data_IF_527666233314
#
_entry.id   IF_527666233314
#
_cell.length_a   1.000
_cell.length_b   1.000
_cell.length_c   1.000
_cell.angle_alpha   90.00
_cell.angle_beta   90.00
_cell.angle_gamma   90.00
#
_symmetry.space_group_name_H-M   'P 1'
#
loop_
_entity.id
_entity.type
_entity.pdbx_description
1 polymer ?
#
# COMPACT_ATOMS: atom_id res chain seq x y z
N UNK A 1 -38.37 -5.12 5.89
CA UNK A 1 -38.81 -6.07 5.18
C UNK A 1 -38.35 -5.40 3.24
N UNK A 2 -37.40 -5.50 2.66
CA UNK A 2 -36.22 -5.47 1.81
C UNK A 2 -37.05 -4.16 0.39
N UNK A 3 -36.63 -3.30 0.75
CA UNK A 3 -36.35 -2.30 -0.71
C UNK A 3 -35.00 -2.07 -1.04
N UNK A 4 -34.27 -2.83 -1.59
CA UNK A 4 -32.90 -2.21 -1.90
C UNK A 4 -33.55 -1.37 -3.60
N UNK A 5 -32.98 -0.06 -3.25
CA UNK A 5 -32.71 0.72 -4.90
C UNK A 5 -30.83 1.39 -4.67
N UNK A 6 -30.45 0.79 -5.49
CA UNK A 6 -30.19 0.72 -6.75
C UNK A 6 -29.48 2.22 -6.42
N UNK A 7 -28.53 2.91 -7.01
CA UNK A 7 -27.79 3.64 -7.02
C UNK A 7 -26.72 3.57 -8.31
N UNK A 8 -27.16 3.72 -9.25
CA UNK A 8 -26.08 3.90 -11.01
C UNK A 8 -25.13 4.49 -10.72
N UNK A 9 -23.77 4.07 -10.69
CA UNK A 9 -22.94 4.03 -12.09
C UNK A 9 -22.56 5.29 -12.74
N UNK A 10 -21.72 5.85 -12.03
CA UNK A 10 -20.38 6.26 -13.02
C UNK A 10 -19.16 6.40 -12.70
N UNK A 11 -19.02 5.23 -13.68
CA UNK A 11 -17.22 5.02 -13.84
C UNK A 11 -17.28 5.09 -15.26
N UNK A 12 -16.64 6.40 -16.28
CA UNK A 12 -16.53 6.49 -17.58
C UNK A 12 -15.08 6.18 -17.44
N UNK A 13 -14.58 5.07 -18.31
CA UNK A 13 -12.67 5.36 -18.41
C UNK A 13 -12.38 6.08 -19.76
N UNK A 14 -11.08 7.38 -19.40
CA UNK A 14 -10.79 7.73 -19.95
C UNK A 14 -10.08 6.97 -20.90
N UNK A 15 -10.13 7.08 -22.34
CA UNK A 15 -9.61 6.02 -23.44
C UNK A 15 -8.47 6.95 -23.78
N UNK A 16 -7.52 6.43 -22.70
CA UNK A 16 -5.98 6.75 -23.22
C UNK A 16 -5.51 5.79 -24.10
N UNK A 17 -5.34 6.10 -25.33
CA UNK A 17 -4.51 5.63 -26.35
C UNK A 17 -2.92 5.32 -26.04
N UNK A 18 -3.29 4.03 -25.62
CA UNK A 18 -1.78 3.48 -25.40
C UNK A 18 -1.70 2.57 -26.86
N UNK A 19 -0.70 3.11 -27.46
CA UNK A 19 -0.24 2.17 -28.63
C UNK A 19 -0.05 0.86 -28.23
N UNK A 20 -0.51 -0.21 -28.21
CA UNK A 20 -0.06 -1.77 -27.62
C UNK A 20 0.74 -2.20 -29.28
N UNK A 21 2.13 -1.96 -28.62
CA UNK A 21 2.98 -3.29 -29.50
C UNK A 21 2.03 -4.40 -29.68
N UNK A 22 1.35 -5.47 -31.13
CA UNK A 22 0.99 -6.33 -31.49
C UNK A 22 2.57 -6.82 -31.50
N UNK A 23 2.76 -7.66 -30.35
CA UNK A 23 3.73 -8.78 -30.78
C UNK A 23 2.89 -9.77 -31.73
N UNK A 24 2.93 -9.62 -33.22
CA UNK A 24 2.05 -10.41 -33.82
C UNK A 24 3.35 -11.75 -33.54
N UNK A 25 3.02 -12.58 -32.97
CA UNK A 25 3.68 -14.33 -33.28
C UNK A 25 3.50 -14.67 -34.79
N UNK A 26 4.01 -14.42 -35.88
CA UNK A 26 3.98 -15.55 -36.50
C UNK A 26 4.72 -16.81 -36.90
N UNK A 27 4.09 -17.93 -36.39
CA UNK A 27 4.51 -19.20 -36.16
C UNK A 27 4.81 -20.06 -38.29
N UNK A 28 5.65 -19.85 -38.51
CA UNK A 28 5.44 -20.84 -39.74
C UNK A 28 5.09 -22.66 -39.55
N UNK A 29 3.23 -22.32 -40.32
CA UNK A 29 2.49 -23.39 -40.35
C UNK A 29 3.30 -24.72 -40.81
N UNK A 30 3.64 -25.99 -40.29
CA UNK A 30 4.30 -27.04 -41.15
C UNK A 30 2.70 -28.09 -40.63
N UNK A 31 1.88 -27.96 -41.65
CA UNK A 31 1.30 -29.07 -41.72
C UNK A 31 2.18 -30.72 -41.47
N UNK A 32 1.53 -31.71 -40.71
CA UNK A 32 1.40 -32.90 -40.53
C UNK A 32 0.16 -34.23 -40.06
N UNK A 33 -0.29 -34.58 -40.94
CA UNK A 33 -1.74 -35.14 -40.09
C UNK A 33 -1.09 -36.26 -39.55
N UNK A 34 -1.00 -36.76 -38.20
CA UNK A 34 -2.19 -37.65 -37.85
C UNK A 34 -2.56 -37.37 -35.85
N UNK A 35 -3.44 -38.22 -35.45
CA UNK A 35 -4.43 -37.75 -34.14
C UNK A 35 -3.48 -38.71 -33.01
N UNK A 36 -3.61 -37.40 -32.25
CA UNK A 36 -4.61 -37.93 -30.77
C UNK A 36 -4.28 -36.23 -29.59
N UNK A 37 -4.99 -36.75 -28.97
CA UNK A 37 -5.30 -35.32 -27.81
C UNK A 37 -5.50 -33.94 -28.38
N UNK A 38 -7.19 -34.02 -27.62
CA UNK A 38 -8.03 -32.85 -27.97
C UNK A 38 -7.19 -31.47 -27.15
N UNK A 39 -6.01 -31.25 -28.50
CA UNK A 39 -5.42 -30.37 -27.85
C UNK A 39 -6.97 -29.16 -27.49
N UNK A 40 -7.07 -28.44 -26.14
CA UNK A 40 -7.90 -27.35 -25.89
C UNK A 40 -7.22 -26.38 -26.76
N UNK A 41 -7.77 -25.32 -27.39
CA UNK A 41 -6.92 -24.38 -27.70
C UNK A 41 -6.64 -23.13 -27.09
N UNK A 42 -5.08 -23.38 -27.15
CA UNK A 42 -4.00 -23.13 -26.66
C UNK A 42 -4.75 -20.90 -26.77
N UNK A 43 -5.55 -20.68 -27.37
CA UNK A 43 -5.87 -19.25 -27.21
C UNK A 43 -7.11 -19.24 -26.23
N UNK A 44 -7.53 -20.09 -25.56
CA UNK A 44 -8.31 -19.90 -24.17
C UNK A 44 -7.82 -19.28 -23.48
N UNK A 45 -8.59 -18.19 -22.04
CA UNK A 45 -8.46 -17.55 -21.59
C UNK A 45 -8.14 -18.58 -20.62
N UNK A 46 -8.49 -19.95 -20.02
CA UNK A 46 -7.77 -20.72 -19.12
C UNK A 46 -6.17 -21.48 -19.91
N UNK A 47 -6.35 -21.80 -20.88
CA UNK A 47 -5.38 -21.70 -21.63
C UNK A 47 -3.89 -21.66 -21.12
N UNK A 48 -4.03 -19.95 -21.09
CA UNK A 48 -3.16 -18.64 -21.29
C UNK A 48 -2.59 -19.33 -19.63
N UNK A 49 -3.85 -19.08 -18.82
CA UNK A 49 -3.39 -19.14 -17.42
C UNK A 49 -2.86 -20.35 -17.06
N UNK A 50 -3.04 -21.60 -17.82
CA UNK A 50 -2.51 -22.93 -17.81
C UNK A 50 -0.91 -23.41 -18.05
N UNK A 51 -0.71 -22.41 -19.05
CA UNK A 51 0.70 -22.26 -20.04
C UNK A 51 1.17 -21.66 -18.78
N UNK A 52 1.33 -20.38 -19.08
CA UNK A 52 1.91 -19.73 -18.13
C UNK A 52 1.94 -20.61 -16.37
N UNK A 53 1.42 -20.77 -15.33
CA UNK A 53 1.31 -21.49 -14.38
C UNK A 53 2.23 -22.78 -14.80
N UNK A 54 2.32 -23.08 -15.66
CA UNK A 54 2.95 -24.59 -15.99
C UNK A 54 4.29 -23.64 -16.34
N UNK A 55 5.02 -22.81 -16.83
CA UNK A 55 6.52 -22.07 -16.81
C UNK A 55 6.97 -21.44 -15.22
N UNK A 56 5.79 -20.90 -14.77
CA UNK A 56 6.83 -19.91 -13.56
C UNK A 56 6.82 -21.54 -12.77
N UNK A 57 6.07 -22.82 -12.81
CA UNK A 57 6.42 -23.70 -11.67
C UNK A 57 7.69 -24.44 -11.60
N UNK A 58 8.29 -24.12 -13.23
CA UNK A 58 9.82 -24.53 -13.48
C UNK A 58 10.74 -24.08 -12.45
N UNK A 59 10.81 -22.56 -12.06
CA UNK A 59 11.21 -22.36 -11.32
C UNK A 59 10.85 -22.37 -9.85
N UNK A 60 12.72 -22.75 -9.23
CA UNK A 60 12.33 -23.57 -7.47
C UNK A 60 12.55 -21.96 -7.19
N UNK A 61 13.72 -21.19 -7.09
CA UNK A 61 13.96 -19.98 -6.48
C UNK A 61 14.18 -19.02 -7.60
N UNK A 62 13.53 -17.34 -7.16
CA UNK A 62 13.87 -16.51 -8.27
C UNK A 62 14.12 -15.68 -7.19
N UNK A 63 15.26 -14.37 -7.87
CA UNK A 63 15.62 -12.96 -7.62
C UNK A 63 14.64 -12.23 -7.56
N UNK A 64 14.77 -11.22 -6.90
CA UNK A 64 14.25 -9.89 -6.81
C UNK A 64 13.62 -9.81 -8.24
N UNK A 65 14.08 -9.66 -9.42
CA UNK A 65 13.94 -9.05 -10.31
C UNK A 65 13.32 -9.83 -11.64
N UNK A 66 13.54 -11.51 -11.59
CA UNK A 66 13.19 -11.98 -12.51
C UNK A 66 11.69 -12.51 -11.67
N UNK A 67 11.38 -12.15 -9.88
CA UNK A 67 10.08 -12.44 -9.76
C UNK A 67 9.36 -10.95 -9.88
N UNK A 68 9.53 -10.11 -9.83
CA UNK A 68 8.85 -8.96 -10.63
C UNK A 68 8.85 -8.91 -12.33
N UNK A 69 9.39 -9.72 -13.14
CA UNK A 69 8.84 -9.84 -14.41
C UNK A 69 7.60 -10.40 -14.16
N UNK A 70 7.98 -12.31 -13.70
CA UNK A 70 6.70 -13.32 -13.34
C UNK A 70 5.47 -12.28 -13.03
N UNK A 71 5.68 -11.24 -11.66
CA UNK A 71 4.48 -10.71 -12.00
C UNK A 71 3.66 -9.78 -12.43
N UNK A 72 4.75 -9.01 -13.38
CA UNK A 72 4.50 -8.43 -14.15
C UNK A 72 3.35 -8.77 -15.48
N UNK A 73 4.19 -10.04 -16.12
CA UNK A 73 3.64 -10.73 -17.03
C UNK A 73 2.41 -11.08 -16.57
N UNK A 74 2.10 -12.03 -15.34
CA UNK A 74 0.61 -12.23 -14.86
C UNK A 74 -0.19 -11.32 -14.68
N UNK A 75 0.22 -9.63 -14.18
CA UNK A 75 -0.74 -8.67 -14.73
C UNK A 75 -1.01 -8.43 -16.02
N UNK A 76 -0.02 -8.62 -16.76
CA UNK A 76 -0.44 -8.18 -18.77
C UNK A 76 -1.46 -9.40 -18.64
N UNK A 77 -1.52 -10.52 -18.24
CA UNK A 77 -2.10 -11.50 -18.63
C UNK A 77 -3.48 -11.43 -18.09
N UNK A 78 -3.73 -11.40 -16.99
CA UNK A 78 -5.13 -11.23 -16.29
C UNK A 78 -6.13 -10.18 -16.79
N UNK A 79 -5.14 -8.77 -17.62
CA UNK A 79 -6.02 -7.98 -17.73
C UNK A 79 -6.59 -8.66 -19.76
N UNK A 80 -5.69 -9.55 -20.01
CA UNK A 80 -6.47 -9.73 -21.07
C UNK A 80 -7.15 -11.02 -20.92
N UNK A 81 -6.65 -11.60 -20.03
CA UNK A 81 -8.33 -12.81 -19.49
C UNK A 81 -9.51 -12.01 -19.40
N UNK A 82 -9.33 -10.92 -18.53
CA UNK A 82 -10.34 -10.42 -17.86
C UNK A 82 -11.27 -9.08 -18.94
N UNK A 83 -10.58 -9.33 -20.16
CA UNK A 83 -11.09 -8.29 -21.44
C UNK A 83 -11.74 -9.53 -22.25
N UNK A 84 -10.96 -10.75 -22.51
CA UNK A 84 -11.70 -11.78 -23.37
C UNK A 84 -13.14 -12.07 -22.42
N UNK A 85 -12.89 -12.64 -21.44
CA UNK A 85 -13.88 -12.56 -20.37
C UNK A 85 -15.17 -11.86 -20.38
N UNK A 86 -15.13 -10.60 -20.89
CA UNK A 86 -15.70 -9.37 -20.80
C UNK A 86 -16.96 -9.18 -22.02
N UNK A 87 -15.44 -9.16 -22.84
CA UNK A 87 -16.23 -9.18 -24.86
C UNK A 87 -17.15 -10.49 -25.41
N UNK A 88 -16.91 -11.66 -24.32
CA UNK A 88 -17.89 -13.15 -24.64
C UNK A 88 -19.17 -12.82 -23.95
N UNK A 89 -20.21 -11.99 -24.78
CA UNK A 89 -21.08 -11.76 -24.12
C UNK A 89 -22.72 -12.72 -24.81
N UNK A 90 -22.13 -13.53 -25.62
CA UNK A 90 -23.08 -14.69 -26.13
C UNK A 90 -22.66 -15.83 -25.04
N UNK A 91 -22.32 -15.87 -24.12
CA UNK A 91 -21.89 -17.03 -23.45
C UNK A 91 -22.67 -16.75 -22.09
N UNK A 92 -23.51 -16.71 -21.44
CA UNK A 92 -24.47 -16.20 -20.09
C UNK A 92 -24.43 -17.34 -20.20
N UNK A 93 -24.26 -18.86 -20.49
CA UNK A 93 -24.28 -20.47 -20.41
C UNK A 93 -22.77 -21.03 -19.86
N UNK A 94 -21.96 -19.99 -19.57
CA UNK A 94 -20.20 -20.91 -18.82
C UNK A 94 -19.74 -20.17 -17.63
N UNK A 95 -20.61 -20.78 -16.54
CA UNK A 95 -20.25 -20.99 -14.73
C UNK A 95 -19.55 -21.27 -14.87
N UNK A 96 -18.66 -22.57 -15.71
CA UNK A 96 -17.46 -23.10 -15.34
C UNK A 96 -16.19 -22.53 -16.18
N UNK A 97 -15.98 -22.02 -17.37
CA UNK A 97 -14.95 -21.19 -17.61
C UNK A 97 -14.21 -20.20 -16.98
N UNK A 98 -15.07 -19.53 -16.31
CA UNK A 98 -15.42 -18.56 -15.53
C UNK A 98 -14.24 -18.52 -13.79
N UNK A 99 -15.17 -20.11 -13.85
CA UNK A 99 -14.64 -20.47 -12.51
C UNK A 99 -13.59 -21.10 -12.69
N UNK A 100 -13.12 -22.05 -13.58
CA UNK A 100 -11.63 -22.20 -13.72
C UNK A 100 -10.55 -21.08 -14.02
N UNK A 101 -11.08 -20.17 -14.95
CA UNK A 101 -10.16 -18.93 -14.96
C UNK A 101 -9.99 -18.28 -13.61
N UNK A 102 -11.10 -18.71 -12.80
CA UNK A 102 -10.51 -17.87 -10.87
C UNK A 102 -9.76 -18.84 -9.96
N UNK A 103 -9.72 -20.19 -10.63
CA UNK A 103 -9.39 -21.11 -9.70
C UNK A 103 -7.81 -21.25 -10.43
N UNK A 104 -7.49 -21.16 -11.62
CA UNK A 104 -6.26 -21.32 -11.67
C UNK A 104 -5.63 -19.79 -11.74
N UNK A 105 -6.39 -18.37 -11.35
CA UNK A 105 -5.82 -17.58 -10.89
C UNK A 105 -5.45 -17.52 -9.44
N UNK A 106 -6.39 -18.39 -8.69
CA UNK A 106 -5.78 -18.57 -7.55
C UNK A 106 -4.17 -19.51 -6.94
N UNK A 107 -4.26 -20.55 -8.33
CA UNK A 107 -3.22 -21.46 -8.22
C UNK A 107 -1.75 -20.31 -9.02
N UNK A 108 -2.14 -19.46 -9.72
CA UNK A 108 -1.14 -18.28 -9.55
C UNK A 108 -0.39 -17.58 -8.87
N UNK A 109 -1.40 -17.33 -7.88
CA UNK A 109 -1.33 -16.43 -6.75
C UNK A 109 0.13 -16.93 -5.85
N UNK A 110 -1.21 -18.62 -5.74
CA UNK A 110 -0.03 -19.26 -5.06
C UNK A 110 1.35 -19.62 -5.36
N UNK A 111 1.53 -19.88 -6.74
CA UNK A 111 2.72 -20.02 -7.09
C UNK A 111 3.88 -18.94 -6.39
N UNK A 112 3.53 -17.79 -7.26
CA UNK A 112 3.87 -16.59 -6.88
C UNK A 112 4.21 -16.42 -5.43
N UNK A 113 2.61 -16.27 -4.47
CA UNK A 113 3.27 -16.41 -3.07
C UNK A 113 4.82 -17.44 -2.46
N UNK A 114 4.77 -18.78 -2.97
CA UNK A 114 5.82 -19.70 -3.24
C UNK A 114 7.14 -19.25 -3.23
N UNK A 115 7.37 -18.38 -4.79
CA UNK A 115 8.33 -18.21 -5.21
C UNK A 115 8.90 -16.34 -4.26
N UNK A 116 8.05 -15.93 -3.95
CA UNK A 116 8.11 -14.58 -3.30
C UNK A 116 9.01 -15.44 -1.76
N UNK A 117 8.56 -16.79 -1.27
CA UNK A 117 9.01 -16.81 0.09
C UNK A 117 10.24 -17.94 -0.14
N UNK A 118 10.78 -18.33 -1.16
CA UNK A 118 11.96 -18.91 -1.53
C UNK A 118 13.16 -18.38 -1.36
N UNK A 119 13.54 -17.31 -1.07
CA UNK A 119 14.29 -17.02 -0.78
C UNK A 119 14.45 -15.36 0.38
N UNK A 120 15.07 -15.28 1.24
CA UNK A 120 15.14 -14.41 2.06
C UNK A 120 14.86 -13.03 1.51
N UNK A 121 13.83 -12.33 2.20
CA UNK A 121 13.79 -11.07 1.34
C UNK A 121 13.71 -10.09 2.16
N UNK A 122 14.04 -8.31 1.61
CA UNK A 122 14.10 -7.55 2.59
C UNK A 122 13.27 -6.61 2.16
N UNK A 123 13.11 -5.64 3.57
CA UNK A 123 12.41 -4.27 3.42
C UNK A 123 12.11 -3.54 2.30
N UNK A 124 13.10 -3.59 1.76
CA UNK A 124 13.70 -2.37 0.64
C UNK A 124 12.84 -3.13 -0.56
N UNK A 125 12.99 -4.20 -0.98
CA UNK A 125 12.23 -5.28 -1.83
C UNK A 125 10.72 -5.00 -1.93
N UNK A 126 9.86 -4.94 -0.18
CA UNK A 126 8.75 -4.61 -0.09
C UNK A 126 8.18 -3.63 -0.56
N UNK A 127 8.75 -2.39 -0.71
CA UNK A 127 8.72 -1.21 -0.96
C UNK A 127 8.92 -0.88 -2.40
N UNK A 128 9.70 -1.30 -3.31
CA UNK A 128 10.49 -1.60 -4.62
C UNK A 128 8.88 -2.40 -5.10
N UNK A 129 8.57 -3.40 -4.65
CA UNK A 129 7.67 -4.03 -5.34
C UNK A 129 6.08 -3.46 -5.32
N UNK A 130 5.88 -2.40 -3.74
CA UNK A 130 4.68 -1.60 -3.67
C UNK A 130 5.07 -0.40 -5.17
N UNK A 131 6.06 -0.30 -5.36
CA UNK A 131 6.12 1.02 -6.29
C UNK A 131 5.69 0.47 -7.61
N UNK A 132 6.55 -0.79 -7.92
CA UNK A 132 6.68 -1.00 -9.43
C UNK A 132 5.24 -1.41 -10.20
N UNK A 133 4.46 -1.69 -8.67
CA UNK A 133 3.13 -2.05 -9.45
C UNK A 133 1.84 -1.18 -8.75
N UNK A 134 2.35 0.00 -8.35
CA UNK A 134 0.94 0.91 -8.10
C UNK A 134 0.39 0.83 -9.55
N UNK A 135 -1.00 0.93 -9.18
CA UNK A 135 -1.85 1.17 -10.17
C UNK A 135 -1.75 2.58 -10.72
N UNK A 136 -1.36 3.43 -10.20
CA UNK A 136 -1.22 4.93 -9.97
C UNK A 136 -0.09 5.32 -10.64
N UNK A 137 0.98 4.27 -10.95
CA UNK A 137 2.30 4.77 -11.60
C UNK A 137 2.54 5.45 -12.69
N UNK A 138 1.09 5.31 -13.74
CA UNK A 138 1.06 6.03 -14.67
C UNK A 138 0.47 7.62 -14.73
N UNK A 139 -0.29 8.01 -13.47
CA UNK A 139 -1.32 8.56 -13.55
C UNK A 139 -0.36 10.46 -13.57
N UNK A 140 -0.80 11.03 -14.93
CA UNK A 140 0.15 11.82 -14.67
C UNK A 140 -0.39 13.42 -13.91
N UNK A 141 -1.86 13.58 -13.75
CA UNK A 141 -2.46 14.29 -13.05
C UNK A 141 -2.42 14.25 -12.17
N UNK A 142 -2.66 13.07 -11.27
CA UNK A 142 -1.91 12.87 -9.51
C UNK A 142 -0.95 13.14 -9.21
N UNK A 143 0.15 13.12 -10.19
CA UNK A 143 1.58 13.70 -9.95
C UNK A 143 1.92 14.89 -10.27
N UNK A 144 1.36 15.75 -10.79
CA UNK A 144 0.56 17.13 -11.18
C UNK A 144 0.58 17.60 -9.63
N UNK A 145 -0.53 17.18 -9.35
CA UNK A 145 -1.44 17.65 -8.20
C UNK A 145 -0.60 17.42 -6.93
N UNK A 146 0.10 16.41 -6.46
CA UNK A 146 1.07 16.15 -5.51
C UNK A 146 2.08 17.13 -5.77
N UNK A 147 2.47 17.38 -6.99
CA UNK A 147 3.63 18.74 -6.73
C UNK A 147 3.01 19.78 -6.44
N UNK A 148 1.96 20.26 -6.88
CA UNK A 148 1.17 21.46 -6.58
C UNK A 148 1.17 22.08 -4.96
N UNK A 149 1.14 20.39 -3.99
CA UNK A 149 1.08 20.46 -2.43
C UNK A 149 1.81 20.73 -1.80
N UNK A 150 3.12 19.56 -2.32
CA UNK A 150 4.60 19.26 -1.83
C UNK A 150 5.03 20.66 -0.68
N UNK A 151 5.10 22.10 -1.81
CA UNK A 151 5.39 22.83 -0.98
C UNK A 151 5.01 23.33 0.69
N UNK A 152 4.01 22.93 0.55
CA UNK A 152 2.95 23.15 1.96
C UNK A 152 3.42 22.05 2.87
N UNK A 153 4.01 20.82 2.53
CA UNK A 153 4.32 19.72 3.28
C UNK A 153 6.31 19.89 3.81
N UNK A 154 6.47 20.77 2.76
CA UNK A 154 7.91 20.89 3.14
C UNK A 154 8.25 22.10 4.19
N UNK A 155 7.13 23.15 3.66
CA UNK A 155 6.87 23.78 4.83
C UNK A 155 7.03 23.28 6.42
N UNK A 156 6.27 22.03 6.60
CA UNK A 156 6.23 21.57 8.01
C UNK A 156 7.35 21.51 8.29
N UNK A 157 8.31 20.82 7.72
CA UNK A 157 9.81 20.21 8.73
C UNK A 157 10.46 22.05 8.67
N UNK A 158 10.56 23.07 8.59
CA UNK A 158 10.64 24.32 9.31
C UNK A 158 10.19 25.08 10.36
N UNK A 159 9.00 24.17 10.48
CA UNK A 159 7.84 25.00 11.72
C UNK A 159 8.23 24.03 13.66
N UNK A 160 8.45 24.50 14.25
CA UNK A 160 8.74 24.29 15.01
C UNK A 160 7.62 23.26 15.74
N UNK A 161 7.63 22.30 16.47
CA UNK A 161 7.34 21.49 16.89
C UNK A 161 6.02 21.86 18.37
N UNK A 162 5.47 21.63 18.78
CA UNK A 162 4.16 21.90 19.76
C UNK A 162 5.53 22.34 21.15
N UNK A 163 5.15 22.73 21.64
CA UNK A 163 6.20 23.25 23.28
C UNK A 163 5.03 23.02 24.04
N UNK A 164 5.59 21.50 24.77
CA UNK A 164 4.80 21.57 25.96
C UNK A 164 5.49 20.26 26.73
N UNK A 165 4.95 20.04 28.06
CA UNK A 165 5.99 18.67 28.46
C UNK A 165 4.36 17.28 27.83
N UNK A 166 4.26 16.08 28.47
CA UNK A 166 3.76 14.98 27.70
C UNK A 166 2.01 15.21 27.96
N UNK A 167 2.21 15.91 28.98
CA UNK A 167 0.68 16.14 29.74
C UNK A 167 0.05 17.26 28.37
N UNK A 168 0.82 18.36 28.44
CA UNK A 168 0.54 19.32 27.87
C UNK A 168 0.68 19.13 26.23
N UNK A 169 1.15 18.25 26.16
CA UNK A 169 1.17 17.72 24.41
C UNK A 169 0.08 16.82 24.15
N UNK A 170 -1.03 16.06 25.16
CA UNK A 170 -2.04 15.44 24.95
C UNK A 170 -3.20 16.35 25.04
N UNK A 171 -3.15 17.06 26.33
CA UNK A 171 -4.23 18.17 25.90
C UNK A 171 -4.59 18.98 25.17
N UNK A 172 -3.41 19.58 24.74
CA UNK A 172 -2.93 20.59 23.40
C UNK A 172 -3.85 19.30 22.01
N UNK A 173 -3.41 18.30 21.70
CA UNK A 173 -3.89 17.52 20.38
C UNK A 173 -5.52 17.09 21.12
N UNK A 174 -5.79 16.55 22.42
CA UNK A 174 -7.20 16.71 22.45
C UNK A 174 -8.37 17.95 21.90
N UNK A 175 -7.47 18.91 22.38
CA UNK A 175 -7.83 20.80 22.06
C UNK A 175 -8.19 20.82 20.38
N UNK A 176 -7.55 20.36 19.94
CA UNK A 176 -6.96 20.22 18.43
C UNK A 176 -8.52 19.54 17.78
N UNK A 177 -8.03 18.20 17.94
CA UNK A 177 -8.92 17.29 17.77
C UNK A 177 -10.51 17.51 18.24
N UNK A 178 -10.82 18.33 19.22
CA UNK A 178 -12.41 18.54 19.53
C UNK A 178 -12.64 19.82 18.91
N UNK A 179 -11.66 20.99 18.91
CA UNK A 179 -11.87 22.27 17.99
C UNK A 179 -11.84 21.89 16.42
N UNK A 180 -11.04 20.90 16.02
CA UNK A 180 -11.62 20.54 14.35
C UNK A 180 -12.65 20.51 13.75
N UNK A 181 -13.34 19.08 14.82
CA UNK A 181 -15.12 18.82 14.79
C UNK A 181 -15.61 19.37 15.34
N UNK A 182 -15.69 20.50 16.23
CA UNK A 182 -16.63 21.32 16.52
C UNK A 182 -16.79 22.30 15.31
N UNK A 183 -15.58 23.26 14.51
CA UNK A 183 -16.24 24.27 13.80
C UNK A 183 -15.66 23.47 12.39
N UNK A 184 -15.75 21.95 11.89
CA UNK A 184 -15.83 21.60 10.84
C UNK A 184 -14.13 22.38 10.22
N UNK A 185 -14.53 21.12 8.59
CA UNK A 185 -13.53 21.88 7.43
C UNK A 185 -14.39 22.41 6.25
N UNK A 186 -14.48 23.86 6.16
CA UNK A 186 -15.29 24.36 4.87
C UNK A 186 -14.58 24.52 3.82
N UNK A 187 -13.17 24.64 3.55
CA UNK A 187 -12.66 24.96 2.42
C UNK A 187 -10.78 24.20 2.64
N UNK A 188 -10.00 24.91 1.96
CA UNK A 188 -8.63 24.25 1.60
C UNK A 188 -7.78 24.71 2.66
N UNK A 189 -8.02 25.93 3.32
CA UNK A 189 -7.34 26.92 4.06
C UNK A 189 -7.86 26.26 5.64
N UNK A 190 -8.92 25.79 6.07
CA UNK A 190 -9.24 24.83 6.96
C UNK A 190 -8.15 23.78 7.03
N UNK A 191 -8.55 23.24 5.90
CA UNK A 191 -7.83 21.38 5.54
C UNK A 191 -6.18 21.84 5.78
N UNK A 192 -5.88 22.63 5.57
CA UNK A 192 -4.41 22.96 5.22
C UNK A 192 -3.90 23.84 6.97
N UNK A 193 -5.07 24.22 7.91
CA UNK A 193 -4.69 24.84 9.07
C UNK A 193 -5.03 23.76 9.65
N UNK A 194 -5.53 22.65 10.21
CA UNK A 194 -5.86 21.25 10.87
C UNK A 194 -4.72 20.57 10.54
N UNK A 195 -3.97 20.32 9.04
CA UNK A 195 -2.48 19.79 8.60
C UNK A 195 -1.59 20.12 9.94
N UNK A 196 -1.15 21.57 9.79
CA UNK A 196 -0.39 21.98 10.31
C UNK A 196 -0.50 22.10 11.34
N UNK A 197 -1.51 22.96 12.22
CA UNK A 197 -1.57 22.16 13.60
C UNK A 197 -1.42 20.78 14.17
N UNK A 198 -2.09 20.21 13.34
CA UNK A 198 -1.72 18.52 14.35
C UNK A 198 -0.16 18.11 13.78
N UNK A 199 0.24 18.56 12.35
CA UNK A 199 1.84 17.75 12.73
C UNK A 199 3.09 18.65 13.36
N UNK A 200 2.50 19.58 14.06
CA UNK A 200 3.49 20.49 14.98
C UNK A 200 3.01 19.58 16.09
N UNK A 201 1.72 18.91 16.88
CA UNK A 201 1.82 18.47 18.13
C UNK A 201 1.90 16.78 18.37
N UNK A 202 1.88 16.33 16.71
CA UNK A 202 1.86 15.01 16.13
C UNK A 202 3.64 14.81 16.50
N UNK A 203 4.57 15.68 15.84
CA UNK A 203 6.05 15.60 16.55
C UNK A 203 6.41 15.63 17.64
N UNK A 204 5.44 16.79 18.91
CA UNK A 204 5.86 16.90 20.17
C UNK A 204 5.43 15.64 20.58
N UNK A 205 3.99 14.43 20.68
CA UNK A 205 3.57 13.40 20.56
C UNK A 205 5.11 12.12 20.61
N UNK A 206 5.45 12.79 19.52
CA UNK A 206 6.44 11.54 18.90
C UNK A 206 7.68 11.60 19.89
N UNK A 207 8.04 12.84 20.56
CA UNK A 207 9.09 13.07 21.05
C UNK A 207 9.03 12.64 22.04
N UNK A 208 8.76 12.14 22.58
CA UNK A 208 7.97 11.65 24.05
C UNK A 208 7.51 10.12 24.01
N UNK A 209 7.53 9.46 22.84
CA UNK A 209 7.02 8.05 22.38
C UNK A 209 7.48 7.09 23.90
N UNK A 210 8.74 7.11 23.90
CA UNK A 210 9.06 5.89 24.49
C UNK A 210 8.76 6.29 26.47
N UNK A 211 8.55 7.55 27.14
CA UNK A 211 8.04 7.89 27.59
C UNK A 211 6.45 7.68 27.95
N UNK A 212 5.66 7.21 27.19
CA UNK A 212 4.18 7.08 26.88
C UNK A 212 3.56 6.53 27.70
N UNK A 213 4.12 5.49 28.54
CA UNK A 213 3.75 4.51 30.11
C UNK A 213 2.08 4.05 29.38
N UNK A 214 1.32 3.78 30.49
CA UNK A 214 -0.04 3.33 29.92
C UNK A 214 -0.98 4.48 29.85
N UNK A 215 -0.45 5.53 29.58
CA UNK A 215 -1.90 6.52 28.98
C UNK A 215 -2.93 5.79 27.64
N UNK A 216 -4.05 5.76 27.97
CA UNK A 216 -4.74 5.31 27.37
C UNK A 216 -5.10 7.11 26.11
N UNK A 217 -4.61 6.54 25.03
CA UNK A 217 -4.69 6.98 23.91
C UNK A 217 -6.01 6.79 22.47
N UNK A 218 -6.93 5.60 23.10
CA UNK A 218 -8.02 5.02 22.35
C UNK A 218 -8.99 6.60 21.92
N UNK A 219 -8.56 7.94 22.62
CA UNK A 219 -9.38 9.06 22.05
C UNK A 219 -8.89 9.96 21.32
N UNK A 220 -7.72 10.27 21.21
CA UNK A 220 -6.50 10.39 20.40
C UNK A 220 -7.45 9.80 19.04
N UNK A 221 -6.93 8.71 18.95
CA UNK A 221 -7.15 7.76 18.06
C UNK A 221 -8.20 8.28 16.72
N UNK A 222 -9.89 7.96 18.11
CA UNK A 222 -10.76 7.66 17.40
C UNK A 222 -11.10 8.86 16.88
N UNK A 223 -10.88 10.41 17.41
CA UNK A 223 -11.27 11.93 17.35
C UNK A 223 -10.00 11.97 16.09
N UNK A 224 -9.38 11.29 16.06
CA UNK A 224 -8.13 12.02 14.68
C UNK A 224 -8.86 11.32 13.59
N UNK A 225 -9.23 10.05 13.10
CA UNK A 225 -10.44 8.98 12.72
C UNK A 225 -11.65 9.85 11.94
N UNK A 226 -12.01 10.51 13.23
CA UNK A 226 -13.34 11.37 12.80
C UNK A 226 -12.76 12.73 11.95
N UNK A 227 -11.55 13.40 12.37
CA UNK A 227 -11.22 14.57 11.71
C UNK A 227 -11.09 14.27 10.35
N UNK A 228 -10.27 13.29 10.31
CA UNK A 228 -9.95 12.34 9.07
C UNK A 228 -11.10 12.08 7.98
N UNK A 229 -12.25 11.75 8.66
CA UNK A 229 -13.45 12.25 8.07
C UNK A 229 -14.47 13.19 7.91
N UNK A 230 -14.09 14.17 8.38
CA UNK A 230 -14.98 15.44 8.10
C UNK A 230 -14.24 16.08 6.75
N UNK A 231 -12.55 16.05 6.76
CA UNK A 231 -12.05 15.90 5.19
C UNK A 231 -12.87 15.62 4.31
N UNK A 232 -13.42 13.89 4.40
CA UNK A 232 -14.29 13.59 3.16
C UNK A 232 -15.89 13.77 3.32
N UNK A 233 -16.33 14.41 4.21
CA UNK A 233 -17.32 15.10 4.20
C UNK A 233 -17.34 16.37 3.35
N UNK A 234 -16.31 17.20 4.18
CA UNK A 234 -16.24 18.56 3.33
C UNK A 234 -16.25 18.66 1.91
N UNK A 235 -15.60 17.35 0.87
CA UNK A 235 -15.10 16.64 -0.32
C UNK A 235 -16.77 16.48 -0.73
N UNK A 236 -17.52 15.27 0.00
CA UNK A 236 -18.76 15.34 0.25
C UNK A 236 -19.87 16.31 0.06
N UNK A 237 -19.63 17.44 0.45
CA UNK A 237 -20.56 18.94 0.70
C UNK A 237 -19.76 19.79 -0.65
N UNK A 238 -18.92 19.53 -1.61
CA UNK A 238 -18.16 20.11 -2.47
C UNK A 238 -17.64 21.44 -2.43
N UNK A 239 -17.18 21.80 -0.69
CA UNK A 239 -16.30 22.54 -0.40
C UNK A 239 -15.01 22.72 -0.27
N UNK A 240 -14.64 21.05 -0.83
CA UNK A 240 -13.11 20.96 -1.17
C UNK A 240 -13.33 20.10 -1.97
N UNK A 241 -12.31 19.48 -3.20
CA UNK A 241 -12.25 18.17 -4.61
C UNK A 241 -12.24 17.27 -3.82
N UNK A 242 -12.75 16.17 -4.40
CA UNK A 242 -11.95 14.81 -3.26
C UNK A 242 -10.75 14.41 -3.94
N UNK A 243 -10.17 15.08 -5.30
CA UNK A 243 -9.01 14.57 -5.34
C UNK A 243 -8.29 15.49 -4.21
N UNK A 244 -8.56 16.87 -3.89
CA UNK A 244 -7.93 17.64 -3.38
C UNK A 244 -7.40 16.99 -1.99
N UNK A 245 -8.87 16.44 -1.42
CA UNK A 245 -8.98 15.55 -0.21
C UNK A 245 -8.08 14.42 -0.21
N UNK A 246 -8.03 13.93 -0.87
CA UNK A 246 -7.15 12.14 -1.12
C UNK A 246 -5.78 12.66 -1.00
N UNK A 247 -5.21 13.70 -1.92
CA UNK A 247 -3.79 13.61 -2.17
C UNK A 247 -3.37 14.63 -0.41
N UNK A 248 -4.07 15.35 -0.03
CA UNK A 248 -3.60 16.52 1.12
C UNK A 248 -3.46 14.76 2.20
N UNK A 249 -4.77 14.04 2.50
CA UNK A 249 -4.67 13.18 3.49
C UNK A 249 -4.02 12.14 2.97
N UNK A 250 -3.30 11.10 2.11
CA UNK A 250 -2.38 10.33 1.93
C UNK A 250 -0.68 11.10 1.59
N UNK A 251 -0.85 12.44 1.51
CA UNK A 251 0.14 13.09 1.72
C UNK A 251 0.99 12.90 3.27
N UNK A 252 -0.30 13.93 4.08
CA UNK A 252 -0.17 13.45 5.93
C UNK A 252 -0.28 12.27 6.54
N UNK A 253 -0.83 11.19 5.97
CA UNK A 253 -0.44 9.59 6.08
C UNK A 253 0.74 9.29 5.95
N UNK A 254 1.33 9.26 4.86
CA UNK A 254 2.97 8.75 4.51
C UNK A 254 3.99 9.64 5.13
N UNK A 255 3.41 10.87 5.51
CA UNK A 255 4.22 11.82 6.64
C UNK A 255 4.37 11.34 7.92
N UNK A 256 3.45 10.87 8.61
CA UNK A 256 3.14 10.24 9.79
C UNK A 256 3.78 9.09 10.01
N UNK A 257 3.60 8.28 9.02
CA UNK A 257 4.14 7.10 9.02
C UNK A 257 5.61 6.91 9.17
N UNK A 258 6.17 7.70 8.20
CA UNK A 258 7.72 8.16 7.94
C UNK A 258 8.29 8.35 9.71
N UNK A 259 7.60 9.58 10.34
CA UNK A 259 8.30 10.24 11.35
C UNK A 259 8.21 9.50 12.58
N UNK A 260 7.00 8.66 12.05
CA UNK A 260 6.62 7.51 13.30
C UNK A 260 7.68 6.18 13.92
N UNK A 261 8.23 5.53 12.25
CA UNK A 261 8.94 4.79 12.64
C UNK A 261 10.70 5.35 12.72
N UNK A 262 10.98 6.88 11.85
CA UNK A 262 12.20 7.29 11.99
C UNK A 262 12.44 7.31 13.78
N UNK A 263 11.10 7.59 14.30
CA UNK A 263 11.48 7.70 16.41
C UNK A 263 12.00 6.70 16.65
N UNK A 264 10.61 5.85 16.08
CA UNK A 264 10.96 4.54 16.59
C UNK A 264 12.52 4.03 16.60
N UNK A 265 13.49 3.60 15.77
CA UNK A 265 14.05 3.70 15.48
C UNK A 265 15.78 4.72 16.15
N UNK A 266 15.22 5.85 16.08
CA UNK A 266 16.24 6.65 16.95
C UNK A 266 16.26 6.24 18.13
N UNK A 267 15.41 6.12 19.26
CA UNK A 267 14.46 5.47 20.37
C UNK A 267 15.19 4.18 20.77
N UNK A 268 15.28 3.35 19.61
CA UNK A 268 15.81 2.08 20.15
C UNK A 268 17.44 2.42 19.66
N UNK A 269 17.93 2.88 19.16
CA UNK A 269 19.73 3.08 19.13
C UNK A 269 19.84 4.15 20.48
N UNK A 270 18.99 4.77 21.04
CA UNK A 270 19.56 5.28 21.94
C UNK A 270 19.41 4.49 23.29
N UNK A 271 18.41 3.21 22.91
CA UNK A 271 18.35 2.52 24.36
C UNK A 271 17.50 2.36 25.04
N UNK A 272 16.23 3.80 24.50
CA UNK A 272 14.94 3.91 25.41
C UNK A 272 14.21 3.15 25.59
N UNK A 273 14.31 1.95 25.14
CA UNK A 273 12.99 0.67 25.04
C UNK A 273 13.67 -0.53 26.75
N UNK A 274 12.64 -0.38 26.83
CA UNK A 274 13.29 -1.53 28.41
C UNK A 274 12.51 -2.41 28.35
N UNK A 275 10.92 -2.19 28.31
CA UNK A 275 10.35 -3.81 28.66
C UNK A 275 9.62 -4.50 27.28
N UNK A 276 9.15 -5.34 27.19
CA UNK A 276 8.66 -6.68 26.21
C UNK A 276 7.59 -5.63 25.74
N UNK A 277 6.59 -4.78 26.51
CA UNK A 277 5.19 -4.31 25.86
C UNK A 277 5.59 -3.40 25.09
N UNK A 278 6.81 -2.68 25.52
CA UNK A 278 7.39 -1.29 24.44
C UNK A 278 7.86 -2.07 23.27
N UNK A 279 8.80 -2.83 23.54
CA UNK A 279 9.39 -3.88 22.48
C UNK A 279 8.40 -4.35 21.36
N UNK A 280 6.95 -4.84 21.73
CA UNK A 280 6.52 -5.04 20.53
C UNK A 280 5.52 -4.11 20.01
N UNK A 281 5.67 -2.77 20.70
CA UNK A 281 4.39 -2.21 19.60
C UNK A 281 5.71 -1.75 19.20
N UNK A 282 6.34 -1.37 19.37
CA UNK A 282 7.76 -0.91 18.61
C UNK A 282 7.89 -1.42 17.66
N UNK A 283 7.83 -2.90 17.42
CA UNK A 283 7.50 -3.62 16.48
C UNK A 283 6.68 -3.41 15.37
N UNK A 284 5.36 -3.37 16.41
CA UNK A 284 4.19 -3.21 15.35
C UNK A 284 4.23 -1.67 15.18
N UNK A 285 4.91 -0.50 15.35
CA UNK A 285 5.17 0.61 14.29
C UNK A 285 5.88 0.95 13.29
N UNK A 286 7.46 0.05 13.71
CA UNK A 286 8.22 -0.02 12.60
C UNK A 286 7.53 -0.88 11.43
N UNK A 287 6.89 -1.71 11.71
CA UNK A 287 5.72 -2.94 10.51
C UNK A 287 5.00 -1.50 9.52
N UNK A 288 4.00 -0.83 10.26
CA UNK A 288 3.38 -0.14 9.71
C UNK A 288 3.31 0.77 8.10
N UNK A 289 4.70 1.31 7.81
CA UNK A 289 4.89 1.56 6.37
C UNK A 289 4.80 0.21 5.71
N UNK A 290 5.42 -0.70 5.61
CA UNK A 290 5.20 -2.00 4.94
C UNK A 290 3.84 -2.65 4.88
N UNK A 291 2.69 -2.31 6.27
CA UNK A 291 1.42 -2.95 5.98
C UNK A 291 0.63 -1.87 5.55
N UNK A 292 0.98 -0.72 5.25
CA UNK A 292 -0.20 0.40 5.08
C UNK A 292 0.00 0.70 3.92
N UNK A 293 1.20 1.25 3.55
CA UNK A 293 1.66 1.95 2.02
C UNK A 293 1.00 1.44 0.97
N UNK A 294 0.03 1.83 0.56
CA UNK A 294 -0.79 1.45 -0.67
C UNK A 294 -0.33 2.00 -1.92
N UNK A 295 -0.71 0.81 -3.07
CA UNK A 295 0.19 1.90 -4.50
C UNK A 295 -0.56 3.58 -4.27
N UNK A 296 -1.83 4.37 -3.96
CA UNK A 296 -1.91 5.66 -3.76
C UNK A 296 -0.72 6.41 -3.06
N UNK A 297 -0.34 5.86 -2.24
CA UNK A 297 0.92 6.27 -1.07
C UNK A 297 2.03 6.48 -1.65
N UNK A 298 2.68 5.01 -2.01
CA UNK A 298 3.63 4.93 -2.88
C UNK A 298 3.62 5.67 -4.12
N UNK A 299 2.68 6.00 -4.85
CA UNK A 299 3.20 7.09 -6.15
C UNK A 299 2.97 8.31 -5.38
N UNK A 300 2.08 9.23 -4.21
CA UNK A 300 2.44 10.17 -4.29
C UNK A 300 3.78 10.75 -3.46
N UNK A 301 4.73 9.76 -2.65
CA UNK A 301 6.19 9.93 -2.17
C UNK A 301 6.94 10.72 -3.06
N UNK A 302 7.59 11.70 -1.92
CA UNK A 302 9.03 12.57 -3.08
C UNK A 302 9.69 11.34 -3.19
N UNK A 303 10.74 12.18 -3.70
CA UNK A 303 12.21 11.78 -3.96
C UNK A 303 12.44 11.68 -2.71
N UNK A 304 12.73 12.23 -1.63
CA UNK A 304 13.21 12.64 -0.03
C UNK A 304 12.22 11.29 0.54
N UNK A 305 10.91 11.12 0.35
CA UNK A 305 10.20 10.31 1.23
C UNK A 305 10.78 9.13 0.74
N UNK A 306 10.68 8.72 0.05
CA UNK A 306 11.79 7.36 -1.03
C UNK A 306 12.68 7.07 -0.34
N UNK A 307 13.91 7.84 -0.17
CA UNK A 307 15.04 7.91 0.61
C UNK A 307 15.03 7.49 1.55
N UNK A 308 14.11 8.15 2.65
CA UNK A 308 13.68 8.17 3.71
C UNK A 308 13.26 6.43 4.03
N UNK A 309 12.17 6.17 3.38
CA UNK A 309 11.91 4.61 3.74
C UNK A 309 13.32 3.54 2.99
N UNK A 310 13.70 3.81 2.12
CA UNK A 310 14.93 3.19 1.85
C UNK A 310 16.22 3.02 3.03
N UNK A 311 16.26 4.04 3.56
CA UNK A 311 16.71 4.08 4.91
C UNK A 311 16.58 3.60 6.22
N UNK A 312 15.17 3.49 6.24
CA UNK A 312 14.23 2.69 7.14
C UNK A 312 14.15 2.04 7.51
N UNK A 313 13.95 1.16 6.16
CA UNK A 313 14.35 -0.37 5.53
C UNK A 313 15.29 -1.03 5.91
N UNK A 314 16.49 -0.52 5.71
CA UNK A 314 17.69 -0.66 5.44
C UNK A 314 18.56 -0.84 7.19
N UNK A 315 17.46 -0.25 8.44
CA UNK A 315 17.93 0.11 9.13
C UNK A 315 16.91 -0.98 9.98
N UNK A 316 15.79 -1.41 9.54
CA UNK A 316 14.54 -1.83 10.51
C UNK A 316 15.35 -3.40 11.14
N UNK A 317 15.91 -4.15 10.02
CA UNK A 317 16.53 -5.55 10.65
C UNK A 317 17.36 -5.18 11.41
N UNK A 318 18.45 -4.35 12.01
CA UNK A 318 19.27 -4.05 12.99
C UNK A 318 18.37 -3.58 14.49
N UNK A 319 17.28 -2.90 13.95
CA UNK A 319 16.11 -2.54 15.21
C UNK A 319 15.65 -3.84 15.95
N UNK A 320 15.24 -4.37 15.10
CA UNK A 320 14.41 -5.94 15.43
C UNK A 320 15.07 -6.77 15.76
N UNK A 321 16.53 -6.91 15.68
CA UNK A 321 17.53 -7.52 16.54
C UNK A 321 18.01 -6.74 18.02
N UNK A 322 17.63 -6.07 18.15
CA UNK A 322 17.76 -5.15 19.36
C UNK A 322 17.00 -5.28 20.44
N UNK A 323 15.27 -5.27 19.82
CA UNK A 323 13.88 -5.71 20.26
C UNK A 323 13.88 -7.37 20.62
N UNK A 324 14.70 -7.85 20.09
CA UNK A 324 14.55 -9.48 19.95
C UNK A 324 15.14 -9.62 21.29
N UNK A 325 16.35 -9.39 21.51
CA UNK A 325 16.89 -9.47 22.68
C UNK A 325 16.02 -8.82 24.06
N UNK A 326 15.43 -7.88 24.03
CA UNK A 326 14.75 -7.70 25.18
C UNK A 326 13.44 -8.75 25.59
N UNK A 327 13.08 -9.11 24.22
CA UNK A 327 11.67 -9.74 24.17
C UNK A 327 11.76 -11.41 24.54
N UNK A 328 13.07 -11.71 25.04
CA UNK A 328 13.47 -13.38 25.72
C UNK A 328 12.83 -14.68 24.88
N UNK A 329 12.17 -14.31 23.54
CA UNK A 329 11.40 -15.25 22.62
C UNK A 329 12.78 -15.57 21.74
N UNK A 330 12.99 -16.96 21.52
CA UNK A 330 13.57 -17.67 20.49
C UNK A 330 12.86 -18.10 19.09
N UNK A 331 11.60 -17.80 19.03
CA UNK A 331 10.54 -18.13 18.15
C UNK A 331 9.91 -17.10 17.61
N UNK A 332 10.87 -15.74 17.33
CA UNK A 332 9.61 -14.53 16.56
C UNK A 332 10.56 -14.77 15.17
N UNK A 333 9.37 -14.88 13.88
CA UNK A 333 9.87 -15.11 12.47
C UNK A 333 10.37 -13.73 12.01
N UNK A 334 10.74 -12.51 12.52
CA UNK A 334 10.93 -11.11 11.90
C UNK A 334 11.76 -11.14 10.99
N UNK A 335 12.64 -11.85 10.41
CA UNK A 335 13.49 -12.44 9.23
C UNK A 335 12.93 -12.97 8.31
N UNK A 336 11.75 -13.25 8.51
CA UNK A 336 10.75 -13.84 7.61
C UNK A 336 9.51 -12.64 6.75
N UNK A 337 9.17 -11.78 7.64
CA UNK A 337 8.32 -10.71 7.23
C UNK A 337 8.50 -10.29 6.27
N UNK A 338 9.43 -10.17 5.89
CA UNK A 338 9.47 -8.84 4.03
C UNK A 338 9.06 -10.04 3.07
N UNK A 339 9.38 -11.14 3.58
CA UNK A 339 8.81 -12.38 2.06
C UNK A 339 7.13 -12.76 2.83
N UNK A 340 6.49 -12.67 4.28
CA UNK A 340 5.29 -12.51 4.34
C UNK A 340 4.54 -11.37 3.70
N UNK A 341 5.44 -10.13 3.87
CA UNK A 341 4.73 -9.14 3.51
C UNK A 341 4.32 -8.41 1.88
N UNK A 342 5.08 -9.58 1.04
CA UNK A 342 5.72 -9.95 -0.34
C UNK A 342 3.93 -10.88 -1.00
N UNK A 343 4.24 -11.97 -0.14
CA UNK A 343 2.70 -12.47 -0.34
C UNK A 343 1.64 -12.07 -0.16
N UNK A 344 1.50 -10.97 0.86
CA UNK A 344 -0.10 -10.13 1.12
C UNK A 344 -0.31 -9.44 0.21
N UNK A 345 1.10 -8.98 -0.27
CA UNK A 345 0.95 -7.49 -1.47
C UNK A 345 0.32 -8.66 -2.68
N UNK A 346 1.19 -9.56 -3.51
CA UNK A 346 0.95 -10.18 -4.55
C UNK A 346 -1.09 -10.95 -4.33
N UNK A 347 -0.92 -11.78 -3.00
CA UNK A 347 -2.15 -11.53 -3.20
C UNK A 347 -3.75 -10.53 -3.12
N UNK A 348 -2.89 -9.61 -2.86
CA UNK A 348 -4.14 -7.87 -3.68
C UNK A 348 -4.08 -7.20 -4.91
N UNK A 349 -3.29 -8.12 -5.38
CA UNK A 349 -3.03 -7.61 -7.13
C UNK A 349 -3.77 -8.16 -7.78
#
# INVERSE_FOLDING_TARGET
>A
MNSRKSYLKIILPIAGLSAASIAVFTFPSCDSPNGKSLAEPQDTPAGLYREYLSEIRKSQELSFEELTVCIGEWQTLKDSVAAAIRQDTARQAHSGTREECRLLHDSICSELSRLALSKPRTYKEVLSLKERFSPYAGDVELHRSAEEIRPFFAALDKRPAYRGNKEQTLSAYRKLLAGTLNNGIHDSRDLKRFIEKEDAVFRAFLSGLHDSGSANMADITRDTEKCCSEVFLAAGRKEITYKEALIYMALRADRRLIQNVRTCLDDIHRGEIATPEQAHAYIWMILQPYASLDGLCMTLLSPEDKKALDRIATETPGAFETLRKILSSENNRLDELPGMLMEIFIASL
#
